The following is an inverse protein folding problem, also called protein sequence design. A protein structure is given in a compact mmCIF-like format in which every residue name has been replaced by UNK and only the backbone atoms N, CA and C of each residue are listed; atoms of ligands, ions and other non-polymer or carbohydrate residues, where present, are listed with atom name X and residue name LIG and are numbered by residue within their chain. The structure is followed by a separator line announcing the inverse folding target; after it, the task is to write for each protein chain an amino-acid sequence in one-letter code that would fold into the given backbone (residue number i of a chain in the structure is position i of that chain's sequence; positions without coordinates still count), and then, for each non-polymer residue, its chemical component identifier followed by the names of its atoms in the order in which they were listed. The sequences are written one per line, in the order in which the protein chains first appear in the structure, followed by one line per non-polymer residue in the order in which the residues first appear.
data_IF_307075044260
#
_entry.id   IF_307075044260
#
_cell.length_a   1.000
_cell.length_b   1.000
_cell.length_c   1.000
_cell.angle_alpha   90.00
_cell.angle_beta   90.00
_cell.angle_gamma   90.00
#
_symmetry.space_group_name_H-M   'P 1'
#
loop_
_entity.id
_entity.type
_entity.pdbx_description
1 polymer ?
#
# COMPACT_ATOMS: atom_id res chain seq x y z
N UNK A 1 -17.06 -30.23 -11.44
CA UNK A 1 -15.80 -29.77 -11.66
C UNK A 1 -15.49 -28.85 -10.28
N UNK A 2 -15.08 -29.24 -9.47
CA UNK A 2 -14.66 -28.19 -8.23
C UNK A 2 -13.53 -27.94 -8.67
N UNK A 3 -13.29 -26.20 -8.68
CA UNK A 3 -11.87 -25.93 -9.07
C UNK A 3 -11.45 -25.00 -7.85
N UNK A 4 -10.76 -25.49 -6.67
CA UNK A 4 -10.56 -24.81 -5.73
C UNK A 4 -9.71 -25.79 -4.55
N UNK A 5 -8.03 -25.50 -5.23
CA UNK A 5 -7.17 -25.51 -4.18
C UNK A 5 -5.64 -25.52 -4.58
N UNK A 6 -5.74 -23.73 -5.58
CA UNK A 6 -4.06 -23.82 -6.05
C UNK A 6 -3.90 -22.20 -5.70
N UNK A 7 -4.46 -21.49 -4.37
CA UNK A 7 -3.88 -20.29 -3.82
C UNK A 7 -3.58 -20.26 -2.64
N UNK A 8 -2.24 -21.16 -1.72
CA UNK A 8 -2.16 -21.13 -1.04
C UNK A 8 -1.45 -19.90 -0.42
N UNK A 9 -1.96 -19.56 1.03
CA UNK A 9 -2.01 -18.35 1.48
C UNK A 9 -0.65 -18.09 1.60
N UNK A 10 0.50 -17.26 0.85
CA UNK A 10 1.83 -17.61 0.90
C UNK A 10 2.20 -16.49 2.46
N UNK A 11 1.61 -15.30 2.59
CA UNK A 11 1.89 -14.25 3.96
C UNK A 11 0.72 -13.15 3.47
N UNK A 12 0.80 -12.00 4.43
CA UNK A 12 0.56 -11.12 4.46
C UNK A 12 0.79 -9.83 4.64
N UNK A 13 0.60 -8.99 3.87
CA UNK A 13 0.99 -7.24 3.62
C UNK A 13 0.05 -6.55 4.65
N UNK A 14 0.98 -5.39 5.11
CA UNK A 14 0.41 -4.67 6.02
C UNK A 14 0.87 -3.55 5.63
N UNK A 15 0.35 -1.97 5.68
CA UNK A 15 0.17 -1.11 5.99
C UNK A 15 0.53 -0.27 7.36
N UNK A 16 0.93 0.69 7.71
CA UNK A 16 1.49 0.70 8.94
C UNK A 16 1.39 2.47 8.91
N UNK A 17 1.19 3.45 10.08
CA UNK A 17 1.56 4.51 9.95
C UNK A 17 2.43 4.95 10.47
N UNK A 18 3.74 6.11 10.60
CA UNK A 18 4.57 6.40 11.34
C UNK A 18 4.40 6.03 12.65
N UNK A 19 3.30 6.25 13.18
CA UNK A 19 2.84 5.77 14.61
C UNK A 19 3.00 4.44 15.44
N UNK A 20 2.69 3.12 14.26
CA UNK A 20 3.13 2.19 14.50
C UNK A 20 1.63 1.99 14.55
N UNK A 21 0.03 2.53 14.26
CA UNK A 21 -1.15 1.68 13.90
C UNK A 21 -1.10 0.92 12.57
N UNK A 22 -1.63 0.06 12.37
CA UNK A 22 -1.75 -0.91 11.97
C UNK A 22 -3.23 -0.67 11.05
N UNK A 23 -2.88 0.58 9.54
CA UNK A 23 -4.02 0.94 8.84
C UNK A 23 -4.57 -0.15 7.69
N UNK A 24 -4.23 -0.86 7.38
CA UNK A 24 -4.65 -2.12 6.62
C UNK A 24 -3.43 -3.81 6.70
N UNK A 25 -4.94 -4.28 6.66
CA UNK A 25 -4.05 -5.91 6.31
C UNK A 25 -4.70 -6.98 5.52
N UNK A 26 -4.04 -7.54 4.53
CA UNK A 26 -4.54 -8.51 3.51
C UNK A 26 -3.41 -9.13 3.16
N UNK A 27 -4.26 -10.94 2.83
CA UNK A 27 -3.48 -11.83 3.29
C UNK A 27 -3.24 -11.84 1.45
N UNK A 28 -1.44 -12.50 1.50
CA UNK A 28 -1.34 -12.44 0.34
C UNK A 28 -1.58 -13.97 -0.31
N UNK A 29 -1.90 -13.90 -1.42
CA UNK A 29 -1.77 -15.58 -2.33
C UNK A 29 -0.23 -15.83 -2.79
N UNK A 30 0.36 -16.80 -3.01
CA UNK A 30 1.42 -17.01 -4.20
C UNK A 30 1.49 -16.69 -5.14
N UNK A 31 1.90 -15.56 -5.62
CA UNK A 31 1.78 -14.70 -7.18
C UNK A 31 3.33 -14.13 -6.81
N UNK A 32 3.50 -13.91 -8.30
CA UNK A 32 4.88 -12.88 -8.51
C UNK A 32 4.47 -11.34 -8.85
N UNK A 33 3.28 -11.03 -8.43
CA UNK A 33 2.99 -9.45 -7.89
C UNK A 33 2.59 -9.05 -7.01
N UNK A 34 3.71 -8.21 -6.25
CA UNK A 34 4.11 -7.67 -5.19
C UNK A 34 3.16 -6.82 -5.11
N UNK A 35 2.77 -5.76 -6.11
CA UNK A 35 2.55 -4.51 -6.15
C UNK A 35 1.08 -4.05 -5.95
N UNK A 36 0.40 -4.99 -6.61
CA UNK A 36 -1.04 -4.93 -6.66
C UNK A 36 -1.87 -4.98 -5.04
N UNK A 37 -0.86 -5.53 -4.09
CA UNK A 37 -1.48 -5.59 -2.71
C UNK A 37 -1.51 -3.86 -2.12
N UNK A 38 -0.55 -3.56 -2.65
CA UNK A 38 -0.31 -1.88 -2.33
C UNK A 38 -1.33 -0.87 -3.03
N UNK A 39 -1.62 -1.30 -4.59
CA UNK A 39 -2.62 -0.67 -5.18
C UNK A 39 -3.81 -0.75 -4.20
N UNK A 40 -4.21 -1.87 -3.73
CA UNK A 40 -5.76 -2.40 -2.65
C UNK A 40 -5.56 -1.60 -1.38
N UNK A 41 -4.05 -1.32 -0.77
CA UNK A 41 -4.05 -0.87 0.45
C UNK A 41 -4.01 0.53 0.11
N UNK A 42 -4.09 1.24 -0.72
CA UNK A 42 -3.86 2.85 -1.32
C UNK A 42 -5.34 3.07 -1.34
N UNK A 43 -5.87 2.62 -2.32
CA UNK A 43 -7.66 2.52 -2.39
C UNK A 43 -8.11 2.47 -1.18
N UNK A 44 -7.88 1.74 -0.30
CA UNK A 44 -8.64 1.52 1.06
C UNK A 44 -7.77 2.75 1.67
N UNK A 45 -6.90 2.98 1.62
CA UNK A 45 -6.30 3.95 2.19
C UNK A 45 -7.31 5.53 2.04
N UNK A 46 -7.24 5.96 0.63
CA UNK A 46 -8.06 7.14 0.03
C UNK A 46 -9.53 7.04 0.40
N UNK A 47 -9.87 5.83 0.48
CA UNK A 47 -11.22 5.40 0.59
C UNK A 47 -12.05 5.93 2.40
N UNK A 48 -11.05 5.21 3.67
CA UNK A 48 -11.14 5.62 4.61
C UNK A 48 -10.30 6.92 5.54
N UNK A 49 -9.33 7.13 4.82
CA UNK A 49 -8.84 8.08 5.83
C UNK A 49 -9.35 9.55 5.01
N UNK A 50 -9.42 9.89 3.53
CA UNK A 50 -9.30 10.73 3.03
C UNK A 50 -7.89 11.47 2.22
N UNK A 51 -8.31 12.57 1.88
CA UNK A 51 -7.56 13.42 1.19
C UNK A 51 -6.04 13.66 1.52
N UNK A 52 -5.20 14.40 1.32
CA UNK A 52 -4.02 15.03 1.35
C UNK A 52 -3.19 13.95 2.37
N UNK A 53 -3.04 12.65 1.69
CA UNK A 53 -1.99 11.48 2.94
C UNK A 53 -0.97 11.89 1.67
N UNK A 54 0.31 10.91 2.33
CA UNK A 54 1.76 10.77 2.59
C UNK A 54 1.81 9.10 2.66
N UNK A 55 1.92 8.41 1.75
CA UNK A 55 2.76 7.22 1.89
C UNK A 55 4.02 6.73 1.55
N UNK A 56 4.64 5.52 1.84
CA UNK A 56 5.95 5.40 1.89
C UNK A 56 6.03 4.18 0.94
N UNK A 57 7.34 3.94 0.26
CA UNK A 57 7.67 2.41 -0.14
C UNK A 57 9.38 2.55 -0.80
N UNK A 58 9.73 1.79 0.06
CA UNK A 58 11.17 1.56 -0.26
C UNK A 58 11.50 1.43 -2.04
N UNK A 59 10.48 0.99 -2.49
CA UNK A 59 10.51 1.27 -4.53
C UNK A 59 9.55 2.19 -4.62
N UNK A 60 9.54 3.27 -4.19
CA UNK A 60 8.43 4.30 -4.78
C UNK A 60 8.54 4.56 -6.17
N UNK A 61 9.37 4.64 -6.75
CA UNK A 61 9.71 5.59 -7.68
C UNK A 61 9.07 4.36 -9.06
N UNK A 62 9.41 3.31 -8.83
CA UNK A 62 8.66 2.31 -9.58
C UNK A 62 7.17 2.13 -9.14
N UNK A 63 7.14 2.01 -7.97
CA UNK A 63 5.75 1.95 -7.70
C UNK A 63 4.55 3.01 -7.90
N UNK A 64 5.12 4.38 -8.01
CA UNK A 64 4.02 5.44 -8.36
C UNK A 64 4.25 5.35 -9.87
N UNK A 65 5.07 4.94 -11.03
CA UNK A 65 4.54 4.94 -12.16
C UNK A 65 3.62 3.90 -12.54
N UNK A 66 3.38 2.93 -12.03
CA UNK A 66 2.40 1.31 -11.77
C UNK A 66 1.07 2.47 -11.34
N UNK A 67 0.95 3.20 -10.22
CA UNK A 67 -0.24 3.86 -9.50
C UNK A 67 -0.72 4.68 -10.98
N UNK A 68 0.03 5.80 -10.98
CA UNK A 68 -0.55 6.85 -12.15
C UNK A 68 -0.74 6.18 -13.27
N UNK A 69 0.06 4.98 -13.84
CA UNK A 69 -1.04 4.41 -14.82
C UNK A 69 -2.18 3.32 -14.73
N UNK A 70 -2.79 3.38 -13.61
CA UNK A 70 -3.98 2.42 -13.10
C UNK A 70 -4.70 3.47 -13.20
N UNK A 71 -6.00 2.98 -12.82
CA UNK A 71 -7.54 3.37 -12.41
C UNK A 71 -7.29 4.53 -11.48
N UNK A 72 -6.55 3.96 -10.56
CA UNK A 72 -6.60 4.60 -9.37
C UNK A 72 -5.67 6.17 -9.47
N UNK A 73 -4.92 6.31 -10.38
CA UNK A 73 -4.24 7.37 -10.63
C UNK A 73 -4.70 8.29 -10.90
N UNK A 74 -6.16 8.55 -11.07
CA UNK A 74 -6.97 9.68 -11.33
C UNK A 74 -7.29 10.17 -9.45
N UNK A 75 -7.70 9.12 -8.61
CA UNK A 75 -7.85 9.10 -7.90
C UNK A 75 -7.23 9.83 -6.95
N UNK A 76 -6.01 8.48 -6.65
CA UNK A 76 -4.48 9.03 -6.13
C UNK A 76 -4.15 11.39 -6.21
N UNK A 77 -4.48 11.54 -7.64
CA UNK A 77 -4.05 12.57 -8.01
C UNK A 77 -5.35 13.50 -6.87
N UNK A 78 -6.61 13.63 -7.44
CA UNK A 78 -7.63 13.89 -6.80
C UNK A 78 -7.82 14.57 -4.97
N UNK A 79 -7.28 13.22 -4.60
CA UNK A 79 -7.01 13.15 -3.10
C UNK A 79 -5.49 13.60 -2.72
N UNK A 80 -4.87 14.58 -3.29
CA UNK A 80 -3.85 14.83 -3.00
C UNK A 80 -2.38 13.67 -2.59
N UNK A 81 -2.23 12.51 -2.99
CA UNK A 81 -2.01 11.42 -2.30
C UNK A 81 -0.58 11.95 -2.95
N UNK A 82 0.37 11.95 -1.51
CA UNK A 82 1.86 12.10 -1.99
C UNK A 82 2.63 10.75 -1.49
N UNK A 83 3.69 10.58 -2.48
CA UNK A 83 4.89 9.26 -2.08
C UNK A 83 5.95 9.84 -1.42
N UNK A 84 6.77 9.36 -0.32
CA UNK A 84 8.05 9.47 -0.15
C UNK A 84 8.86 8.26 -0.39
N UNK A 85 10.37 8.15 -0.75
CA UNK A 85 11.05 7.42 -0.35
C UNK A 85 11.35 7.02 1.40
N UNK A 86 11.19 6.04 2.27
CA UNK A 86 11.68 6.46 3.44
C UNK A 86 13.10 6.11 3.05
N UNK A 87 14.07 7.28 3.13
CA UNK A 87 15.16 7.12 3.17
C UNK A 87 15.78 6.49 4.15
N UNK A 88 14.94 6.28 5.39
CA UNK A 88 15.41 5.68 6.19
C UNK A 88 14.95 4.34 7.07
N UNK A 89 15.26 3.01 7.02
CA UNK A 89 14.50 2.29 8.14
C UNK A 89 14.50 2.94 9.10
N UNK A 90 13.84 2.67 9.77
CA UNK A 90 14.34 2.82 11.79
C UNK A 90 14.63 4.11 12.25
N UNK A 91 14.50 5.36 12.68
CA UNK A 91 13.93 6.51 13.14
C UNK A 91 12.78 6.90 13.44
N UNK A 92 12.07 6.32 12.42
CA UNK A 92 10.29 6.90 13.04
C UNK A 92 9.30 6.72 13.86
N UNK A 93 9.71 5.50 14.66
CA UNK A 93 8.89 4.56 15.07
C UNK A 93 9.04 5.58 16.89
N UNK A 94 9.23 6.89 16.71
CA UNK A 94 8.59 7.26 17.79
C UNK A 94 8.32 9.20 17.43
N UNK A 95 7.32 9.06 16.85
CA UNK A 95 6.73 9.89 16.93
C UNK A 95 5.39 9.79 17.71
N UNK A 96 5.46 11.04 18.76
CA UNK A 96 3.58 10.97 19.14
C UNK A 96 2.74 11.59 18.21
N UNK A 97 1.63 10.95 18.27
CA UNK A 97 0.37 10.82 17.56
C UNK A 97 -0.15 12.37 17.78
#
# INVERSE_FOLDING_TARGET
KKMFAIFSKSDVFITACQHGFLLTICNMIHSSELMKYLLVSIKHMLNVIGDDNCFSYDIKCHFWQILMNTSLGPEAHLCYLQDVVPAFHSHAQNWYC
#
